data_IF_414328948532
#
_entry.id   IF_414328948532
#
_cell.length_a   1.000
_cell.length_b   1.000
_cell.length_c   1.000
_cell.angle_alpha   90.00
_cell.angle_beta   90.00
_cell.angle_gamma   90.00
#
_symmetry.space_group_name_H-M   'P 1'
#
loop_
_entity.id
_entity.type
_entity.pdbx_description
1 polymer ?
#
# COMPACT_ATOMS: atom_id res chain seq x y z
N UNK A 1 -32.31 4.74 10.25
CA UNK A 1 -31.77 6.00 10.37
C UNK A 1 -30.53 5.97 9.19
N UNK A 2 -30.43 6.54 8.17
CA UNK A 2 -28.87 6.31 7.51
C UNK A 2 -28.07 7.78 8.17
N UNK A 3 -27.30 6.99 8.78
CA UNK A 3 -25.51 7.50 9.46
C UNK A 3 -25.11 7.73 8.41
N UNK A 4 -24.61 9.06 8.18
CA UNK A 4 -23.85 9.94 7.30
C UNK A 4 -22.58 9.61 7.28
N UNK A 5 -22.06 8.79 6.08
CA UNK A 5 -20.42 8.20 6.45
C UNK A 5 -19.72 9.45 5.92
N UNK A 6 -18.57 9.98 6.91
CA UNK A 6 -17.64 11.54 6.68
C UNK A 6 -16.16 10.87 5.86
N UNK A 7 -16.08 11.28 5.03
CA UNK A 7 -14.64 10.87 4.71
C UNK A 7 -13.73 11.32 5.48
N UNK A 8 -12.63 10.27 6.37
CA UNK A 8 -12.21 10.51 7.35
C UNK A 8 -10.58 11.43 7.21
N UNK A 9 -10.08 10.26 5.93
CA UNK A 9 -9.40 11.16 5.04
C UNK A 9 -8.92 10.42 3.85
N UNK A 10 -8.07 11.04 2.62
CA UNK A 10 -7.63 11.04 1.68
C UNK A 10 -5.78 10.95 1.33
N UNK A 11 -5.49 9.88 0.63
CA UNK A 11 -4.23 9.71 0.29
C UNK A 11 -4.03 9.36 -1.88
N UNK A 12 -3.51 10.54 -1.68
CA UNK A 12 -2.93 9.63 -3.52
C UNK A 12 -1.89 11.01 -3.27
N UNK A 13 -0.83 10.18 -4.19
CA UNK A 13 0.62 10.89 -4.56
C UNK A 13 0.40 11.42 -6.39
N UNK A 14 0.73 13.08 -6.12
CA UNK A 14 0.26 13.74 -7.60
C UNK A 14 1.38 12.83 -8.63
N UNK A 15 0.22 12.14 -9.21
CA UNK A 15 0.56 11.37 -10.69
C UNK A 15 0.54 12.78 -11.80
N UNK A 16 -0.15 13.74 -11.74
CA UNK A 16 0.12 14.76 -12.82
C UNK A 16 1.36 15.14 -12.44
N UNK A 17 2.13 15.49 -11.44
CA UNK A 17 3.44 16.06 -11.16
C UNK A 17 3.99 15.12 -11.72
N UNK A 18 4.13 13.87 -11.66
CA UNK A 18 5.12 13.10 -12.28
C UNK A 18 4.63 13.19 -13.88
N UNK A 19 3.69 13.16 -14.67
CA UNK A 19 3.50 13.06 -15.99
C UNK A 19 3.89 14.43 -16.10
N UNK A 20 3.68 15.91 -15.96
CA UNK A 20 4.21 16.59 -16.46
C UNK A 20 5.95 16.53 -16.02
N UNK A 21 6.62 15.82 -15.26
CA UNK A 21 8.04 15.95 -15.37
C UNK A 21 8.32 14.71 -16.59
N UNK A 22 7.04 14.29 -17.18
CA UNK A 22 7.36 13.35 -18.36
C UNK A 22 7.55 11.81 -17.97
N UNK A 23 7.52 11.95 -16.74
CA UNK A 23 6.76 9.89 -16.40
C UNK A 23 5.49 9.66 -17.05
N UNK A 24 5.86 8.62 -17.94
CA UNK A 24 4.51 7.64 -18.50
C UNK A 24 5.04 6.58 -18.05
N UNK A 25 6.18 5.98 -18.38
CA UNK A 25 6.63 4.38 -17.92
C UNK A 25 7.71 4.73 -17.04
N UNK A 26 8.02 3.85 -16.10
CA UNK A 26 8.68 3.42 -15.19
C UNK A 26 10.17 2.84 -15.32
N UNK A 27 10.20 2.72 -16.45
CA UNK A 27 11.48 1.77 -16.96
C UNK A 27 11.95 2.45 -18.34
N UNK A 28 10.96 3.53 -18.74
CA UNK A 28 11.63 4.67 -19.65
C UNK A 28 12.74 5.63 -19.39
N UNK A 29 13.99 5.37 -20.48
CA UNK A 29 15.52 6.58 -20.01
C UNK A 29 14.83 7.47 -19.21
N UNK A 30 14.09 8.73 -20.07
CA UNK A 30 13.36 10.05 -19.22
C UNK A 30 12.75 9.73 -17.83
N UNK A 31 12.09 8.75 -17.24
CA UNK A 31 11.95 8.44 -15.97
C UNK A 31 12.95 7.94 -14.77
N UNK A 32 14.26 6.83 -15.46
CA UNK A 32 15.12 6.71 -14.72
C UNK A 32 16.12 7.55 -14.53
N UNK A 33 16.18 8.59 -15.66
CA UNK A 33 16.66 9.97 -15.71
C UNK A 33 16.43 10.79 -14.15
N UNK A 34 14.95 10.78 -14.12
CA UNK A 34 13.96 11.56 -13.19
C UNK A 34 14.65 11.04 -11.98
N UNK A 35 14.42 9.85 -11.67
CA UNK A 35 14.40 9.40 -10.62
C UNK A 35 16.23 9.37 -9.90
N UNK A 36 17.03 9.64 -10.62
CA UNK A 36 18.32 10.02 -10.58
C UNK A 36 18.17 11.48 -10.59
N UNK A 37 17.75 12.42 -10.61
CA UNK A 37 18.01 13.62 -10.81
C UNK A 37 17.78 14.57 -9.52
N UNK A 38 16.90 13.87 -8.64
CA UNK A 38 16.68 14.07 -6.99
C UNK A 38 16.05 15.26 -6.90
N UNK A 39 14.64 15.51 -8.10
CA UNK A 39 14.03 16.10 -8.25
C UNK A 39 12.50 15.48 -7.35
N UNK A 40 12.09 14.64 -7.24
CA UNK A 40 11.62 13.45 -6.45
C UNK A 40 11.21 13.56 -4.97
N UNK A 41 10.21 13.75 -4.28
CA UNK A 41 10.16 13.57 -3.19
C UNK A 41 10.40 12.24 -2.43
N UNK A 42 10.56 12.03 -1.21
CA UNK A 42 10.76 10.85 -0.60
C UNK A 42 9.29 10.08 -1.03
N UNK A 43 8.47 10.17 -1.27
CA UNK A 43 7.03 9.75 -1.24
C UNK A 43 6.74 9.20 -2.54
N UNK A 44 6.80 10.19 -3.86
CA UNK A 44 7.23 9.81 -5.04
C UNK A 44 8.51 9.17 -5.96
N UNK A 45 9.33 8.98 -5.14
CA UNK A 45 10.86 8.48 -4.77
C UNK A 45 10.06 6.79 -4.79
N UNK A 46 10.01 6.25 -3.60
CA UNK A 46 9.54 5.50 -2.99
C UNK A 46 8.25 4.80 -4.20
N UNK A 47 6.89 5.83 -4.41
CA UNK A 47 6.62 4.99 -5.67
C UNK A 47 6.73 4.85 -6.95
N UNK A 48 7.74 5.23 -6.96
CA UNK A 48 8.64 5.09 -8.18
C UNK A 48 9.01 4.07 -8.20
N UNK A 49 10.11 3.66 -7.15
CA UNK A 49 10.93 1.98 -6.94
C UNK A 49 9.82 1.58 -6.86
N UNK A 50 8.57 0.96 -6.47
CA UNK A 50 7.46 0.62 -6.23
C UNK A 50 6.95 -0.05 -7.77
N UNK A 51 6.30 0.93 -8.41
CA UNK A 51 6.06 0.86 -9.54
C UNK A 51 6.72 0.21 -10.61
N UNK A 52 8.15 0.07 -10.28
CA UNK A 52 8.99 0.01 -11.41
C UNK A 52 9.61 -1.61 -11.11
N UNK A 53 9.12 -1.89 -9.69
CA UNK A 53 9.91 -3.38 -9.36
C UNK A 53 9.36 -4.39 -9.81
N UNK A 54 10.22 -5.72 -10.27
CA UNK A 54 10.35 -6.50 -11.11
C UNK A 54 10.34 -7.81 -9.92
N UNK A 55 10.36 -7.61 -8.89
CA UNK A 55 10.15 -8.45 -7.80
C UNK A 55 8.38 -8.16 -7.45
N UNK A 56 8.09 -7.69 -7.90
CA UNK A 56 6.45 -7.58 -7.61
C UNK A 56 5.18 -7.71 -8.41
N UNK A 57 4.48 -8.64 -8.37
CA UNK A 57 3.33 -8.79 -9.29
C UNK A 57 2.13 -8.08 -10.04
N UNK A 58 2.12 -7.75 -11.06
CA UNK A 58 1.06 -6.59 -11.01
C UNK A 58 -0.48 -7.39 -11.40
N UNK A 59 -1.50 -6.52 -10.70
CA UNK A 59 -3.10 -7.02 -10.59
C UNK A 59 -3.64 -5.97 -11.40
N UNK A 60 -4.92 -6.41 -11.79
CA UNK A 60 -6.01 -5.42 -12.11
C UNK A 60 -7.29 -6.07 -11.19
N UNK A 61 -7.43 -5.25 -10.58
CA UNK A 61 -8.79 -5.31 -9.98
C UNK A 61 -10.12 -4.61 -10.57
N UNK A 62 -11.03 -5.24 -10.84
CA UNK A 62 -12.12 -4.54 -11.49
C UNK A 62 -12.91 -3.54 -10.77
N UNK A 63 -13.30 -2.75 -10.90
CA UNK A 63 -14.19 -1.38 -10.72
C UNK A 63 -15.50 -2.12 -9.65
N UNK A 64 -16.20 -1.75 -8.39
CA UNK A 64 -16.36 -2.31 -7.43
C UNK A 64 -16.22 -3.70 -7.36
N UNK A 65 -15.42 -3.90 -7.52
CA UNK A 65 -14.66 -5.60 -6.37
C UNK A 65 -14.57 -4.85 -5.06
N UNK A 66 -14.50 -5.28 -4.37
CA UNK A 66 -13.93 -5.52 -2.80
C UNK A 66 -12.95 -6.78 -2.64
N UNK A 67 -11.62 -6.11 -3.15
CA UNK A 67 -10.29 -7.27 -2.63
C UNK A 67 -9.64 -7.58 -1.43
N UNK A 68 -10.06 -6.33 -0.38
CA UNK A 68 -9.94 -6.68 1.05
C UNK A 68 -11.16 -6.73 1.90
N UNK A 69 -11.76 -7.46 2.74
CA UNK A 69 -12.29 -7.16 3.78
C UNK A 69 -12.33 -7.37 5.42
N UNK A 70 -12.14 -6.58 5.97
CA UNK A 70 -12.13 -5.88 7.47
C UNK A 70 -12.26 -7.40 8.17
N UNK A 71 -11.67 -7.80 9.14
CA UNK A 71 -11.65 -9.01 9.38
C UNK A 71 -11.04 -10.37 9.42
N UNK A 72 -10.78 -10.44 7.62
CA UNK A 72 -10.54 -11.48 7.11
C UNK A 72 -8.82 -11.51 6.80
N UNK A 73 -8.22 -12.50 7.17
CA UNK A 73 -7.33 -12.67 7.23
C UNK A 73 -6.29 -12.01 5.91
N UNK A 74 -5.08 -11.83 6.18
CA UNK A 74 -4.25 -10.90 5.39
C UNK A 74 -3.59 -11.94 4.19
N UNK A 75 -4.28 -11.99 2.81
CA UNK A 75 -3.00 -13.24 2.12
C UNK A 75 -2.56 -12.30 0.87
N UNK A 76 -2.36 -11.28 0.40
CA UNK A 76 -1.73 -9.97 0.06
C UNK A 76 -1.66 -8.89 0.60
N UNK A 77 -1.02 -8.41 0.65
CA UNK A 77 -1.03 -6.65 0.58
C UNK A 77 -0.63 -6.21 -0.80
N UNK A 78 -1.87 -4.97 -1.05
CA UNK A 78 -1.49 -4.34 -2.14
C UNK A 78 -1.05 -3.02 -2.34
N UNK A 79 -0.38 -2.34 -3.52
CA UNK A 79 0.05 -1.10 -3.34
C UNK A 79 -0.41 -0.60 -4.50
N UNK A 80 -1.34 0.77 -4.75
CA UNK A 80 -2.18 1.34 -5.72
C UNK A 80 -0.84 2.03 -6.78
N UNK A 81 -1.07 1.58 -7.93
CA UNK A 81 -0.60 2.01 -8.78
C UNK A 81 -1.17 3.42 -9.94
N UNK A 82 -2.58 2.97 -10.10
CA UNK A 82 -3.40 3.89 -10.52
C UNK A 82 -4.76 2.98 -10.21
N UNK A 83 -6.09 4.11 -10.15
CA UNK A 83 -7.62 4.20 -9.77
C UNK A 83 -7.35 4.68 -8.34
N UNK A 84 -8.82 4.63 -8.24
CA UNK A 84 -9.08 4.92 -6.49
C UNK A 84 -9.66 3.28 -5.66
N UNK A 85 -9.37 3.79 -4.90
CA UNK A 85 -10.03 2.80 -3.87
C UNK A 85 -10.66 3.45 -2.74
N UNK A 86 -11.92 2.78 -2.36
CA UNK A 86 -12.09 3.11 -0.76
C UNK A 86 -11.79 2.31 0.23
N UNK A 87 -11.95 2.99 1.46
CA UNK A 87 -11.27 2.03 2.44
C UNK A 87 -12.19 2.77 3.33
N UNK A 88 -12.75 1.03 4.19
CA UNK A 88 -14.46 1.56 4.66
C UNK A 88 -13.73 0.80 6.34
N UNK A 89 -13.61 1.68 7.37
CA UNK A 89 -13.75 0.97 8.45
C UNK A 89 -14.66 1.62 9.66
N UNK A 90 -15.63 1.20 9.58
CA UNK A 90 -16.43 1.57 10.76
C UNK A 90 -17.65 1.82 10.08
N UNK A 91 -17.60 3.41 10.68
CA UNK A 91 -17.94 4.65 10.06
C UNK A 91 -17.35 5.69 8.68
N UNK A 92 -16.04 5.26 9.18
CA UNK A 92 -14.84 6.16 8.64
C UNK A 92 -14.38 5.67 7.32
N UNK A 93 -14.61 6.58 6.14
CA UNK A 93 -14.03 6.29 4.71
C UNK A 93 -13.26 6.91 4.46
N UNK A 94 -12.11 6.67 3.88
CA UNK A 94 -10.83 7.02 3.46
C UNK A 94 -10.89 6.85 1.97
N UNK A 95 -9.98 7.72 1.15
CA UNK A 95 -10.12 8.00 -0.44
C UNK A 95 -8.52 7.41 -0.54
N UNK A 96 -8.39 6.55 -1.13
CA UNK A 96 -7.25 5.70 -1.31
C UNK A 96 -7.28 5.44 -2.80
N UNK A 97 -5.82 5.97 -3.41
CA UNK A 97 -5.28 6.62 -4.84
C UNK A 97 -3.95 5.82 -5.17
N UNK A 98 -3.27 6.29 -5.78
CA UNK A 98 -2.04 5.80 -6.44
C UNK A 98 -0.85 6.10 -5.36
N UNK A 99 -0.14 5.08 -4.90
CA UNK A 99 0.93 5.36 -3.71
C UNK A 99 0.39 4.86 -2.73
N UNK A 100 -0.78 4.46 -2.07
CA UNK A 100 -1.70 4.00 -1.28
C UNK A 100 -1.23 2.49 -0.66
N UNK A 101 -1.21 1.87 0.16
CA UNK A 101 -0.70 0.54 0.82
C UNK A 101 -1.98 0.24 1.37
N UNK A 102 -2.04 -1.07 1.14
CA UNK A 102 -3.30 -1.77 1.46
C UNK A 102 -2.82 -3.51 2.34
N UNK A 103 -3.26 -3.63 3.43
CA UNK A 103 -2.68 -4.76 4.25
C UNK A 103 -1.42 -5.04 4.63
N UNK A 104 -0.62 -4.33 4.03
CA UNK A 104 0.87 -4.60 4.14
C UNK A 104 1.23 -4.61 5.96
N UNK A 105 0.69 -3.77 6.66
CA UNK A 105 1.63 -3.30 8.53
C UNK A 105 0.32 -4.95 8.68
N UNK A 106 -0.58 -4.95 9.09
CA UNK A 106 -1.77 -6.46 9.16
C UNK A 106 -0.83 -7.64 8.74
N UNK A 107 -0.61 -7.56 7.70
CA UNK A 107 -0.09 -9.19 6.99
C UNK A 107 1.44 -9.31 7.70
N UNK A 108 2.36 -8.45 7.93
CA UNK A 108 3.51 -8.58 8.27
C UNK A 108 3.35 -8.98 9.49
N UNK A 109 2.31 -7.91 10.31
CA UNK A 109 2.20 -8.54 12.06
C UNK A 109 1.10 -10.08 12.24
N UNK A 110 0.86 -10.42 11.48
CA UNK A 110 0.06 -11.44 11.29
C UNK A 110 -1.64 -11.23 11.94
N UNK A 111 -1.76 -9.64 11.93
CA UNK A 111 -3.35 -9.58 11.90
C UNK A 111 -4.13 -9.20 10.38
N UNK A 112 -5.39 -9.43 11.13
CA UNK A 112 -6.42 -9.55 9.88
C UNK A 112 -6.45 -7.89 9.44
N UNK A 113 -7.10 -8.12 7.81
CA UNK A 113 -7.69 -6.25 7.44
C UNK A 113 -8.08 -5.92 8.75
N UNK A 114 -7.54 -4.31 8.73
CA UNK A 114 -8.71 -3.35 9.16
C UNK A 114 -9.65 -2.85 8.94
N UNK A 115 -9.52 -2.79 7.22
CA UNK A 115 -10.96 -2.11 7.12
C UNK A 115 -11.06 -2.46 5.70
N UNK A 116 -12.34 -2.70 5.32
CA UNK A 116 -12.53 -3.11 3.63
C UNK A 116 -11.74 -2.25 2.49
N UNK A 117 -11.39 -3.10 1.46
CA UNK A 117 -10.82 -1.89 0.44
C UNK A 117 -11.98 -2.24 -0.87
N UNK A 118 -12.35 -1.53 -1.74
CA UNK A 118 -13.23 -1.60 -2.72
C UNK A 118 -12.90 -0.93 -3.79
N UNK A 119 -12.30 -1.37 -5.11
CA UNK A 119 -12.52 -0.56 -6.04
C UNK A 119 -13.25 0.27 -6.55
N UNK A 120 -13.23 1.26 -6.84
CA UNK A 120 -14.19 2.33 -6.98
C UNK A 120 -14.02 2.19 -8.73
N UNK A 121 -13.26 2.37 -9.50
CA UNK A 121 -12.58 2.22 -10.83
C UNK A 121 -12.00 1.10 -11.31
N UNK A 122 -11.31 0.91 -12.39
CA UNK A 122 -10.42 -0.18 -12.31
C UNK A 122 -9.22 0.35 -11.61
N UNK A 123 -9.15 -0.58 -10.38
CA UNK A 123 -7.25 -0.10 -9.88
C UNK A 123 -6.19 -0.93 -10.70
N UNK A 124 -5.06 -0.52 -11.09
CA UNK A 124 -4.03 -1.53 -11.51
C UNK A 124 -3.37 -1.34 -10.10
N UNK A 125 -2.41 -2.70 -9.50
CA UNK A 125 -1.79 -2.09 -7.99
C UNK A 125 -0.75 -3.45 -8.34
N UNK A 126 0.46 -3.32 -7.76
CA UNK A 126 1.63 -4.42 -7.44
C UNK A 126 1.11 -4.94 -5.64
N UNK A 127 1.38 -6.06 -6.45
CA UNK A 127 0.83 -7.54 -5.26
C UNK A 127 1.79 -8.09 -4.26
N UNK A 128 1.88 -7.84 -2.92
CA UNK A 128 2.54 -8.81 -2.10
C UNK A 128 2.29 -9.60 -1.33
N UNK A 129 2.73 -10.96 -1.88
CA UNK A 129 1.72 -12.07 -1.01
C UNK A 129 2.68 -12.58 -0.10
N UNK A 130 1.64 -12.45 0.99
CA UNK A 130 1.99 -12.06 3.02
C UNK A 130 3.10 -13.42 3.11
N UNK A 131 3.07 -14.44 2.37
CA UNK A 131 3.48 -16.08 2.41
C UNK A 131 5.03 -15.43 2.29
N UNK A 132 5.46 -14.55 1.22
CA UNK A 132 7.05 -14.23 0.47
C UNK A 132 7.28 -13.32 1.67
N UNK A 133 6.87 -12.14 1.83
CA UNK A 133 7.09 -11.53 3.40
C UNK A 133 7.43 -12.07 4.52
N UNK A 134 6.12 -12.88 4.60
CA UNK A 134 6.79 -13.83 5.83
C UNK A 134 8.53 -14.75 5.91
N UNK A 135 8.40 -15.26 4.94
CA UNK A 135 9.76 -16.04 4.69
C UNK A 135 10.98 -15.19 5.08
N UNK A 136 10.74 -13.65 3.88
CA UNK A 136 12.06 -12.82 4.54
C UNK A 136 12.19 -12.36 5.80
N UNK A 137 11.07 -11.81 6.43
CA UNK A 137 10.99 -11.51 7.98
C UNK A 137 11.25 -12.42 9.05
N UNK A 138 11.47 -13.89 8.61
CA UNK A 138 12.13 -15.01 9.33
C UNK A 138 13.22 -14.65 9.54
N UNK A 139 14.23 -15.07 8.17
CA UNK A 139 15.32 -14.78 7.90
C UNK A 139 16.06 -13.55 8.05
N UNK A 140 15.49 -12.17 8.50
CA UNK A 140 15.80 -10.84 8.80
C UNK A 140 16.65 -11.18 10.09
N UNK A 141 17.81 -9.86 10.47
CA UNK A 141 18.58 -9.78 11.15
C UNK A 141 17.38 -9.06 12.50
N UNK A 142 18.19 -9.29 13.70
CA UNK A 142 17.57 -8.48 14.91
C UNK A 142 17.12 -7.30 15.01
N UNK A 143 18.18 -6.37 14.47
CA UNK A 143 18.17 -5.26 14.42
C UNK A 143 16.73 -4.72 13.28
N UNK A 144 16.79 -5.03 12.24
CA UNK A 144 15.67 -4.88 10.79
C UNK A 144 14.98 -5.36 11.40
N UNK A 145 14.65 -6.93 12.13
CA UNK A 145 13.07 -6.71 12.98
C UNK A 145 12.33 -5.99 13.75
N UNK A 146 13.53 -5.52 15.29
CA UNK A 146 13.29 -4.53 15.97
C UNK A 146 12.46 -2.96 15.07
N UNK A 147 13.32 -2.54 13.84
CA UNK A 147 12.64 -1.64 13.22
C UNK A 147 11.13 -1.85 12.59
N UNK A 148 11.01 -3.02 12.04
CA UNK A 148 10.08 -3.70 11.63
C UNK A 148 8.88 -3.63 12.33
N UNK A 149 9.35 -4.36 13.47
CA UNK A 149 8.15 -3.82 14.81
C UNK A 149 7.69 -2.84 15.21
N UNK A 150 8.45 -2.10 15.14
CA UNK A 150 7.84 -0.76 16.08
C UNK A 150 7.50 0.19 14.67
N UNK A 151 7.85 -0.32 13.52
CA UNK A 151 7.12 0.43 12.36
C UNK A 151 5.50 -0.10 12.48
N UNK A 152 5.38 -1.48 12.54
CA UNK A 152 4.17 -2.06 12.09
C UNK A 152 3.20 -1.42 13.18
N UNK A 153 3.95 -1.21 15.32
CA UNK A 153 2.89 -0.75 15.85
C UNK A 153 2.83 0.66 16.20
N UNK A 154 3.54 1.35 15.04
CA UNK A 154 3.05 2.71 15.09
C UNK A 154 2.14 3.01 14.15
N UNK A 155 2.18 2.38 13.05
CA UNK A 155 1.44 2.51 11.92
C UNK A 155 -0.17 1.53 12.38
N UNK A 156 -0.45 0.85 13.13
CA UNK A 156 -1.68 0.13 13.23
C UNK A 156 -1.68 0.72 14.74
N UNK A 157 -1.26 1.55 15.78
CA UNK A 157 -1.21 2.16 16.92
C UNK A 157 -1.52 0.87 17.91
N UNK A 158 -0.37 0.02 17.74
CA UNK A 158 -0.69 -1.32 18.84
C UNK A 158 -0.23 -0.79 20.35
N UNK A 159 -0.59 -1.00 21.21
CA UNK A 159 0.06 -1.26 22.27
C UNK A 159 0.99 -2.38 22.90
N UNK A 160 0.85 -3.69 21.99
CA UNK A 160 1.51 -4.81 22.51
C UNK A 160 2.41 -4.95 20.84
N UNK A 161 3.67 -6.14 20.86
CA UNK A 161 3.70 -6.42 19.46
C UNK A 161 3.02 -7.61 19.03
N UNK A 162 2.38 -7.36 17.77
CA UNK A 162 1.73 -8.26 16.68
C UNK A 162 2.55 -9.67 16.85
N UNK A 163 1.54 -10.76 16.93
CA UNK A 163 1.74 -12.25 16.92
C UNK A 163 2.95 -12.69 16.13
N UNK A 164 3.31 -12.66 14.71
CA UNK A 164 4.57 -12.76 13.73
C UNK A 164 5.81 -11.48 13.85
N UNK A 165 5.79 -10.45 14.86
CA UNK A 165 6.90 -9.77 15.32
C UNK A 165 7.12 -9.70 16.91
N UNK A 166 7.39 -10.69 17.42
CA UNK A 166 7.44 -10.30 19.04
C UNK A 166 8.26 -9.54 19.23
#
# INVERSE_FOLDING_TARGET
>A
MSTSKFVAASFSVNIEHLHALGVRDPYSEQSLQLYHSGKLNANERLYFSLWGSSELSTSLIRAKTRFARQGEPVSSAYFVIKGAVLGVKGEDIYRLGPGSVIGLAEGVGGLPYNMDAIAVDDVQVRVFPIYVISKLVKNMPPGLKGILKSTVMRTMQLTSPPPLLP
#
